data_IF_208729468148
#
_entry.id   IF_208729468148
#
_cell.length_a   1.000
_cell.length_b   1.000
_cell.length_c   1.000
_cell.angle_alpha   90.00
_cell.angle_beta   90.00
_cell.angle_gamma   90.00
#
_symmetry.space_group_name_H-M   'P 1'
#
loop_
_entity.id
_entity.type
_entity.pdbx_description
1 polymer ?
#
# COMPACT_ATOMS: atom_id res chain seq x y z
N UNK A 1 -3.73 12.12 3.70
CA UNK A 1 -3.49 11.17 4.38
C UNK A 1 -2.08 10.63 4.31
N UNK A 2 -1.01 10.17 4.81
CA UNK A 2 0.25 9.63 4.76
C UNK A 2 -0.12 8.39 5.77
N UNK A 3 0.93 7.39 5.61
CA UNK A 3 1.09 6.42 6.26
C UNK A 3 1.67 5.15 5.32
N UNK A 4 2.80 4.17 5.51
CA UNK A 4 3.08 3.02 5.53
C UNK A 4 2.73 1.39 6.24
N UNK A 5 2.98 0.95 5.33
CA UNK A 5 2.53 -0.83 5.96
C UNK A 5 1.02 -0.67 6.27
N UNK A 6 0.76 -1.34 7.93
CA UNK A 6 -0.03 -1.11 8.63
C UNK A 6 -0.75 0.39 8.30
N UNK A 7 -0.26 1.76 8.70
CA UNK A 7 -0.33 3.28 8.56
C UNK A 7 -0.67 3.34 7.13
N UNK A 8 -0.10 2.41 6.01
CA UNK A 8 -0.93 2.73 4.74
C UNK A 8 -2.09 2.34 4.71
N UNK A 9 -2.42 1.22 4.92
CA UNK A 9 -3.86 0.82 5.26
C UNK A 9 -4.72 1.65 6.02
N UNK A 10 -4.90 2.15 7.31
CA UNK A 10 -5.27 2.72 7.77
C UNK A 10 -5.36 4.80 7.16
N UNK A 11 -4.32 4.93 6.24
CA UNK A 11 -4.46 6.58 6.04
C UNK A 11 -5.36 6.19 4.22
N UNK A 12 -5.38 5.38 4.00
CA UNK A 12 -6.61 5.07 2.73
C UNK A 12 -7.71 4.75 3.54
N UNK A 13 -8.23 3.88 4.09
CA UNK A 13 -9.37 3.60 4.68
C UNK A 13 -9.96 4.62 5.46
N UNK A 14 -9.02 5.67 6.31
CA UNK A 14 -9.94 7.01 6.81
C UNK A 14 -9.63 8.14 5.64
N UNK A 15 -8.94 7.86 4.29
CA UNK A 15 -9.31 8.80 3.35
C UNK A 15 -10.51 8.94 3.12
N UNK A 16 -11.03 7.47 2.84
CA UNK A 16 -12.13 6.94 1.78
C UNK A 16 -13.05 7.40 3.12
N UNK A 17 -13.16 7.16 4.33
CA UNK A 17 -14.48 7.43 5.81
C UNK A 17 -14.39 8.85 5.99
N UNK A 18 -13.22 9.59 5.49
CA UNK A 18 -13.34 11.20 5.75
C UNK A 18 -13.89 11.97 4.56
N UNK A 19 -13.80 11.16 3.46
CA UNK A 19 -13.48 12.00 2.43
C UNK A 19 -12.59 13.09 2.17
N UNK A 20 -11.32 12.59 2.69
CA UNK A 20 -9.71 13.48 2.07
C UNK A 20 -9.83 13.08 0.47
N UNK A 21 -9.24 14.45 0.11
CA UNK A 21 -8.90 14.54 -1.00
C UNK A 21 -7.65 13.33 -1.37
N UNK A 22 -7.15 12.79 -0.60
CA UNK A 22 -5.69 11.86 -1.09
C UNK A 22 -4.98 11.08 -0.23
N UNK A 23 -4.63 10.34 -0.40
CA UNK A 23 -3.70 9.40 0.22
C UNK A 23 -1.70 8.87 -0.04
N UNK A 24 -1.23 9.40 0.58
CA UNK A 24 -0.11 8.96 0.29
C UNK A 24 0.72 7.71 1.23
N UNK A 25 0.92 6.67 -0.27
CA UNK A 25 1.30 5.45 1.15
C UNK A 25 2.50 4.73 0.39
N UNK A 26 3.25 3.92 1.19
CA UNK A 26 4.20 2.86 0.97
C UNK A 26 3.86 1.22 1.68
N UNK A 27 3.82 0.81 0.62
CA UNK A 27 3.69 -0.71 0.72
C UNK A 27 2.92 -1.28 1.74
N UNK A 28 1.01 -0.57 1.74
CA UNK A 28 0.00 -0.84 2.21
C UNK A 28 -0.23 -2.25 2.31
N UNK A 29 -0.83 -2.55 3.36
CA UNK A 29 -1.59 -4.02 3.73
C UNK A 29 -3.02 -3.70 3.11
N UNK A 30 -3.47 -3.69 1.92
CA UNK A 30 -4.49 -3.84 1.35
C UNK A 30 -5.67 -4.39 1.79
N UNK A 31 -5.11 -6.20 1.60
CA UNK A 31 -6.08 -7.05 1.76
C UNK A 31 -5.67 -7.70 2.58
N UNK A 32 -6.60 -8.91 3.26
CA UNK A 32 -6.58 -10.16 4.38
C UNK A 32 -5.69 -11.26 3.32
N UNK A 33 -5.92 -10.81 2.36
CA UNK A 33 -5.40 -12.48 1.26
C UNK A 33 -3.94 -12.10 0.81
N UNK A 34 -3.86 -11.12 0.71
CA UNK A 34 -1.82 -10.94 0.90
C UNK A 34 -1.45 -11.19 1.82
N UNK A 35 -1.42 -10.70 2.94
CA UNK A 35 -1.13 -11.25 4.30
C UNK A 35 -0.85 -12.91 4.65
N UNK A 36 -1.81 -13.33 4.35
CA UNK A 36 -1.51 -14.77 3.72
C UNK A 36 0.10 -15.18 2.83
N UNK A 37 0.16 -14.36 1.89
CA UNK A 37 1.64 -14.44 1.50
C UNK A 37 2.86 -13.83 2.41
N UNK A 38 2.55 -13.37 3.25
CA UNK A 38 3.43 -12.67 3.90
C UNK A 38 4.38 -13.58 5.01
N UNK A 39 6.38 -13.73 4.60
CA UNK A 39 6.30 -14.91 5.25
C UNK A 39 6.16 -15.03 7.54
N UNK A 40 6.12 -13.96 7.95
CA UNK A 40 5.74 -14.38 9.23
C UNK A 40 4.08 -14.14 9.38
N UNK A 41 3.53 -15.29 10.05
CA UNK A 41 1.77 -15.29 9.87
C UNK A 41 1.63 -14.49 10.70
N UNK A 42 2.12 -13.35 11.38
CA UNK A 42 2.16 -12.55 12.49
C UNK A 42 0.93 -11.07 12.29
N UNK A 43 0.93 -11.06 10.71
CA UNK A 43 -0.31 -9.84 10.17
C UNK A 43 -1.29 -11.24 10.28
N UNK A 44 -1.26 -12.02 9.44
CA UNK A 44 -2.95 -12.86 9.29
C UNK A 44 -3.30 -13.54 10.20
N UNK A 45 -2.60 -13.54 11.88
CA UNK A 45 -2.75 -13.48 13.21
C UNK A 45 -3.44 -12.20 13.54
N UNK A 46 -2.83 -11.43 13.49
CA UNK A 46 -3.65 -10.05 13.80
C UNK A 46 -4.86 -9.72 13.26
N UNK A 47 -4.81 -9.90 12.25
CA UNK A 47 -5.83 -9.37 10.83
C UNK A 47 -7.12 -10.34 11.71
N UNK A 48 -6.95 -12.13 11.90
CA UNK A 48 -7.85 -12.32 12.37
C UNK A 48 -8.63 -12.40 13.84
N UNK A 49 -7.28 -11.36 14.47
CA UNK A 49 -8.30 -11.31 16.08
C UNK A 49 -9.00 -9.96 15.81
N UNK A 50 -8.51 -9.18 14.59
CA UNK A 50 -10.10 -8.01 15.11
C UNK A 50 -11.44 -8.39 14.28
N UNK A 51 -11.14 -9.70 13.52
CA UNK A 51 -12.47 -10.63 12.85
C UNK A 51 -13.21 -9.77 11.84
N UNK A 52 -14.26 -9.46 12.24
CA UNK A 52 -15.23 -8.82 10.94
C UNK A 52 -15.09 -7.30 10.84
N UNK A 53 -14.19 -6.71 12.04
CA UNK A 53 -13.59 -5.33 11.68
C UNK A 53 -12.84 -5.26 10.50
N UNK A 54 -12.05 -6.06 10.04
CA UNK A 54 -10.96 -6.22 9.05
C UNK A 54 -11.49 -5.69 7.70
N UNK A 55 -11.42 -4.32 7.25
CA UNK A 55 -12.05 -4.01 5.88
C UNK A 55 -10.70 -4.09 4.39
N UNK A 56 -11.27 -5.08 3.72
CA UNK A 56 -10.17 -4.78 1.98
C UNK A 56 -10.27 -3.75 1.53
N UNK A 57 -9.71 -3.13 1.35
CA UNK A 57 -9.60 -1.66 0.87
C UNK A 57 -10.06 -1.83 -0.66
N UNK A 58 -9.74 -2.61 -1.37
CA UNK A 58 -10.61 -2.75 -2.82
C UNK A 58 -11.76 -2.96 -2.55
N UNK A 59 -12.12 -3.66 -1.77
CA UNK A 59 -13.79 -4.07 -1.53
C UNK A 59 -14.53 -2.45 -1.12
N UNK A 60 -13.83 -1.74 -0.86
CA UNK A 60 -14.02 -0.42 0.27
C UNK A 60 -14.08 0.06 -0.65
N UNK A 61 -12.92 0.30 -1.90
CA UNK A 61 -12.88 1.27 -3.00
C UNK A 61 -14.25 0.71 -4.43
N UNK A 62 -14.89 -0.43 -4.54
CA UNK A 62 -15.78 -0.39 -5.16
C UNK A 62 -17.00 -0.33 -4.57
N UNK A 63 -17.53 -0.25 -3.34
CA UNK A 63 -18.20 -0.21 -2.65
C UNK A 63 -18.26 1.63 -2.40
N UNK A 64 -17.89 2.45 -2.75
CA UNK A 64 -17.95 3.42 -2.33
C UNK A 64 -17.84 4.15 -3.37
N UNK A 65 -18.53 5.65 -3.32
CA UNK A 65 -19.40 6.50 -3.89
C UNK A 65 -18.11 7.61 -4.58
N UNK A 66 -17.55 7.90 -3.48
CA UNK A 66 -16.01 8.20 -2.83
C UNK A 66 -14.99 7.95 -3.22
N UNK A 67 -13.99 8.50 -3.99
CA UNK A 67 -12.73 7.66 -4.23
C UNK A 67 -11.43 9.15 -3.74
N UNK A 68 -10.66 8.89 -3.20
CA UNK A 68 -9.29 9.74 -2.81
C UNK A 68 -8.62 9.53 -4.01
N UNK A 69 -7.83 10.73 -4.42
CA UNK A 69 -6.37 10.59 -4.70
C UNK A 69 -5.58 9.24 -4.29
N UNK A 70 -5.00 8.49 -4.92
CA UNK A 70 -3.93 7.81 -4.39
C UNK A 70 -2.59 7.88 -4.95
N UNK A 71 -1.55 8.84 -3.85
CA UNK A 71 0.11 8.00 -4.74
C UNK A 71 0.20 6.75 -3.59
N UNK A 72 0.75 5.60 -4.44
CA UNK A 72 1.21 4.53 -4.10
C UNK A 72 2.42 4.26 -4.86
N UNK A 73 3.59 3.73 -3.23
CA UNK A 73 5.07 3.42 -3.76
C UNK A 73 4.83 1.82 -3.21
N UNK A 74 5.41 0.75 -3.70
CA UNK A 74 5.25 -0.36 -3.49
C UNK A 74 6.80 -1.38 -3.96
N UNK A 75 7.20 -2.32 -3.45
CA UNK A 75 8.12 -2.89 -3.51
C UNK A 75 7.96 -4.42 -4.41
N UNK A 76 8.89 -5.27 -4.37
CA UNK A 76 8.51 -6.53 -5.18
C UNK A 76 8.22 -7.49 -3.78
N UNK A 77 8.43 -7.50 -2.55
CA UNK A 77 8.03 -8.28 -1.94
C UNK A 77 6.41 -9.12 -2.04
N UNK A 78 6.31 -10.24 -1.89
CA UNK A 78 5.09 -11.11 -2.67
C UNK A 78 3.76 -10.17 -1.75
N UNK A 79 3.68 -10.47 -0.81
CA UNK A 79 2.65 -9.30 0.13
C UNK A 79 2.28 -7.87 -0.37
N UNK A 80 3.08 -7.67 -0.22
CA UNK A 80 3.09 -6.07 -0.76
C UNK A 80 2.58 -5.62 -2.38
N UNK A 81 3.82 -6.60 -3.31
CA UNK A 81 3.60 -6.78 -4.71
C UNK A 81 1.39 -6.95 -4.97
N UNK A 82 1.04 -8.07 -4.56
CA UNK A 82 -0.13 -8.41 -4.60
C UNK A 82 -1.06 -7.68 -3.92
N UNK A 83 -0.76 -7.17 -2.67
CA UNK A 83 -2.20 -6.37 -2.08
C UNK A 83 -2.00 -5.04 -3.11
N UNK A 84 -0.89 -4.43 -3.85
CA UNK A 84 -0.88 -3.25 -3.89
C UNK A 84 -1.14 -3.36 -5.86
N UNK A 85 -0.95 -4.59 -6.21
CA UNK A 85 -1.73 -5.04 -7.59
C UNK A 85 -2.78 -5.10 -7.82
N UNK A 86 -4.11 -6.01 -6.79
CA UNK A 86 -4.99 -5.97 -6.87
C UNK A 86 -5.98 -4.28 -6.11
N UNK A 87 -5.19 -3.75 -5.43
CA UNK A 87 -5.68 -2.13 -5.28
C UNK A 87 -5.39 -1.39 -6.96
N UNK A 88 -4.35 -1.54 -7.19
CA UNK A 88 -4.38 -0.66 -8.30
C UNK A 88 -5.30 -1.14 -9.91
N UNK A 89 -5.59 -2.25 -10.19
CA UNK A 89 -6.48 -3.05 -10.73
C UNK A 89 -7.84 -2.11 -10.43
N UNK A 90 -8.69 -2.40 -9.23
CA UNK A 90 -9.28 -1.56 -8.79
C UNK A 90 -9.49 -0.24 -8.70
N UNK A 91 -8.53 0.66 -8.16
CA UNK A 91 -8.56 2.15 -8.34
C UNK A 91 -8.94 2.34 -9.93
N UNK A 92 -7.90 1.53 -11.17
CA UNK A 92 -7.69 1.78 -12.01
C UNK A 92 -9.30 1.81 -12.80
N UNK A 93 -9.91 1.20 -12.26
CA UNK A 93 -11.63 0.48 -12.71
C UNK A 93 -12.68 1.27 -12.19
N UNK A 94 -12.32 2.16 -11.35
CA UNK A 94 -13.33 3.30 -10.75
C UNK A 94 -12.47 4.93 -10.80
N UNK A 95 -11.80 4.86 -12.42
CA UNK A 95 -11.01 6.08 -12.68
C UNK A 95 -10.72 6.80 -11.83
N UNK A 96 -10.02 6.28 -11.04
CA UNK A 96 -9.34 7.23 -9.59
C UNK A 96 -7.93 7.56 -9.84
N UNK A 97 -8.08 9.18 -9.58
CA UNK A 97 -6.31 9.53 -10.28
C UNK A 97 -5.30 9.35 -9.00
N UNK A 98 -4.17 7.99 -9.99
CA UNK A 98 -3.61 7.44 -8.84
C UNK A 98 -2.32 7.56 -9.75
N UNK A 99 -1.05 7.49 -8.83
CA UNK A 99 0.06 7.57 -8.90
C UNK A 99 1.08 6.90 -8.35
N UNK A 100 1.61 6.11 -9.48
CA UNK A 100 2.01 4.50 -8.40
C UNK A 100 3.92 4.77 -8.59
N UNK A 101 4.70 4.21 -7.89
CA UNK A 101 5.58 4.38 -7.91
C UNK A 101 6.37 2.61 -7.38
N UNK A 102 6.70 2.05 -8.34
CA UNK A 102 7.05 0.50 -8.12
C UNK A 102 8.80 0.45 -7.55
N UNK A 103 9.21 -0.07 -6.67
CA UNK A 103 10.43 -0.03 -5.88
C UNK A 103 10.70 -1.51 -5.92
N UNK A 104 11.99 -1.83 -6.41
CA UNK A 104 13.10 -3.07 -6.34
C UNK A 104 13.28 -3.62 -5.23
N UNK A 105 12.20 -3.06 -4.28
CA UNK A 105 12.65 -4.09 -2.85
C UNK A 105 12.49 -5.23 -2.67
N UNK A 106 13.15 -6.09 -2.43
CA UNK A 106 13.07 -7.43 -2.21
C UNK A 106 12.07 -7.97 -0.97
N UNK A 107 12.10 -6.98 0.31
CA UNK A 107 11.93 -7.24 1.54
C UNK A 107 10.46 -6.37 1.77
N UNK A 108 9.80 -6.43 2.60
CA UNK A 108 8.73 -5.40 3.23
C UNK A 108 9.57 -3.87 3.90
N UNK A 109 10.11 -3.19 3.25
CA UNK A 109 10.84 -1.96 3.41
C UNK A 109 10.45 -0.87 2.42
N UNK A 110 10.46 -0.04 3.49
CA UNK A 110 10.35 2.04 2.89
C UNK A 110 11.78 2.50 2.90
N UNK A 111 12.72 2.31 1.63
CA UNK A 111 13.47 3.14 1.32
C UNK A 111 13.52 4.44 1.41
N UNK A 112 13.53 5.45 2.88
CA UNK A 112 13.16 6.49 2.75
C UNK A 112 14.64 7.32 2.68
N UNK A 113 15.45 6.48 2.90
CA UNK A 113 17.30 7.44 2.87
C UNK A 113 17.89 6.72 2.02
N UNK A 114 17.72 5.65 1.21
CA UNK A 114 18.95 5.25 0.43
C UNK A 114 19.46 5.92 -0.84
N UNK A 115 19.27 7.19 -0.72
CA UNK A 115 20.16 8.25 -1.70
C UNK A 115 21.67 7.65 -1.46
N UNK A 116 22.18 6.70 -1.74
CA UNK A 116 23.63 6.61 -2.08
C UNK A 116 23.94 7.92 -2.92
N UNK A 117 24.65 8.52 -2.48
CA UNK A 117 25.37 9.74 -3.23
C UNK A 117 26.29 8.88 -3.82
N UNK A 118 26.02 8.04 -5.43
CA UNK A 118 26.92 8.14 -6.27
C UNK A 118 27.72 9.48 -6.75
N UNK A 119 28.54 9.81 -5.89
CA UNK A 119 29.45 10.52 -6.39
C UNK A 119 30.27 10.06 -7.77
N UNK A 120 30.24 10.18 -8.67
CA UNK A 120 30.35 10.23 -9.81
C UNK A 120 32.16 10.67 -8.95
N UNK A 121 32.88 9.61 -8.80
CA UNK A 121 34.27 9.84 -8.78
C UNK A 121 35.17 9.17 -10.09
N UNK A 122 35.01 9.76 -11.42
CA UNK A 122 36.08 9.43 -12.23
C UNK A 122 37.05 10.22 -11.45
N UNK A 123 38.58 9.64 -12.13
CA UNK A 123 40.05 9.44 -11.53
C UNK A 123 40.00 8.57 -10.74
N UNK A 124 41.25 7.48 -11.20
CA UNK A 124 42.37 7.22 -11.82
C UNK A 124 42.11 6.35 -12.90
#
# INVERSE_FOLDING_TARGET
MLGISMGGYAAIYFAFYMKAKGAIVGNPQVTYKATEMCFYRNWERQIRNIGTQWCDLDMLAIRSDYVPFIYLKYGNYSADKSASDTLVLTLINKHCLLMIRKEDWKDHTVNALYKKHRKSSSIF
#
